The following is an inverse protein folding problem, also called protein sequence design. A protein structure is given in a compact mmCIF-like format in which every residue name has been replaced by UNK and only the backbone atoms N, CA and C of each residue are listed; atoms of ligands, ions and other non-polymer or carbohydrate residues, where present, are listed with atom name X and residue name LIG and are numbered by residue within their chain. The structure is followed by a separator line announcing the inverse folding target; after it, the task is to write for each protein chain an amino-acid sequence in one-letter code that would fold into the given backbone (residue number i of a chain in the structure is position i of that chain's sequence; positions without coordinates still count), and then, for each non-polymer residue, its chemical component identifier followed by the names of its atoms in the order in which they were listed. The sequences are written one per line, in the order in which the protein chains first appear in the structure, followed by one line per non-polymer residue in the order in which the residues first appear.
data_IF_882040416510
#
_entry.id   IF_882040416510
#
_cell.length_a   1.000
_cell.length_b   1.000
_cell.length_c   1.000
_cell.angle_alpha   90.00
_cell.angle_beta   90.00
_cell.angle_gamma   90.00
#
_symmetry.space_group_name_H-M   'P 1'
#
loop_
_entity.id
_entity.type
_entity.pdbx_description
1 polymer ?
#
# COMPACT_ATOMS: atom_id res chain seq x y z
N UNK A 1 -12.60 14.35 24.39
CA UNK A 1 -13.54 14.94 23.33
C UNK A 1 -12.03 14.64 22.25
N UNK A 2 -11.78 13.09 21.07
CA UNK A 2 -10.69 13.38 20.69
C UNK A 2 -11.75 13.63 19.12
N UNK A 3 -10.76 14.65 18.36
CA UNK A 3 -10.78 15.03 16.65
C UNK A 3 -10.37 13.71 16.19
N UNK A 4 -11.35 13.11 15.35
CA UNK A 4 -10.45 11.98 14.01
C UNK A 4 -9.85 13.00 12.94
N UNK A 5 -8.85 13.00 12.88
CA UNK A 5 -8.40 13.67 11.75
C UNK A 5 -8.91 12.74 10.25
N UNK A 6 -9.30 13.29 9.66
CA UNK A 6 -9.84 13.29 8.22
C UNK A 6 -8.46 12.96 7.30
N UNK A 7 -8.68 12.56 5.86
CA UNK A 7 -7.89 12.46 4.82
C UNK A 7 -8.46 13.71 3.87
N UNK A 8 -7.66 13.77 2.84
CA UNK A 8 -8.44 14.77 1.60
C UNK A 8 -8.54 13.27 0.61
N UNK A 9 -9.80 13.21 0.69
CA UNK A 9 -10.45 11.94 -0.68
C UNK A 9 -10.34 12.35 -1.67
N UNK A 10 -9.63 13.56 -2.10
CA UNK A 10 -9.40 13.78 -3.56
C UNK A 10 -7.93 13.21 -4.30
N UNK A 11 -7.00 14.02 -2.96
CA UNK A 11 -5.96 13.51 -3.13
C UNK A 11 -5.27 11.93 -2.90
N UNK A 12 -6.08 11.25 -2.19
CA UNK A 12 -6.33 9.65 -2.15
C UNK A 12 -7.61 8.99 -2.63
N UNK A 13 -7.44 9.02 -4.09
CA UNK A 13 -8.26 8.53 -4.28
C UNK A 13 -7.55 7.68 -5.93
N UNK A 14 -8.04 5.86 -5.05
CA UNK A 14 -7.68 5.19 -6.50
C UNK A 14 -8.45 5.34 -7.76
N UNK A 15 -9.48 5.59 -8.16
CA UNK A 15 -10.34 5.67 -9.49
C UNK A 15 -9.78 7.00 -9.72
N UNK A 16 -8.39 7.93 -9.50
CA UNK A 16 -7.62 9.27 -10.03
C UNK A 16 -6.78 9.07 -9.94
N UNK A 17 -6.14 8.48 -9.23
CA UNK A 17 -4.85 8.59 -8.57
C UNK A 17 -3.91 8.31 -9.94
N UNK A 18 -3.06 9.11 -10.07
CA UNK A 18 -1.77 8.89 -11.87
C UNK A 18 -0.54 8.28 -11.00
N UNK A 19 -0.31 8.23 -9.76
CA UNK A 19 0.75 7.66 -9.00
C UNK A 19 0.37 6.17 -9.57
N UNK A 20 -0.77 5.79 -9.50
CA UNK A 20 -1.34 4.33 -9.47
C UNK A 20 -0.36 3.76 -10.99
N UNK A 21 -0.39 2.58 -11.39
CA UNK A 21 -0.12 2.04 -12.25
C UNK A 21 -1.65 2.06 -12.99
N UNK A 22 -2.60 1.72 -12.53
CA UNK A 22 -4.16 0.81 -12.93
C UNK A 22 -4.83 1.84 -11.60
N UNK A 23 -5.59 2.46 -12.51
CA UNK A 23 -6.98 3.26 -11.59
C UNK A 23 -7.99 2.18 -10.99
N UNK A 24 -8.24 1.82 -9.77
CA UNK A 24 -9.74 0.96 -9.23
C UNK A 24 -10.79 1.60 -8.76
N UNK A 25 -11.71 0.99 -8.54
CA UNK A 25 -12.44 1.32 -7.61
C UNK A 25 -12.91 0.25 -6.73
N UNK A 26 -14.15 0.88 -5.53
CA UNK A 26 -14.54 -0.47 -4.74
C UNK A 26 -15.83 -1.45 -5.97
N UNK A 27 -16.09 -0.32 -6.87
CA UNK A 27 -16.81 -1.41 -7.38
C UNK A 27 -16.24 -2.55 -8.59
N UNK A 28 -14.92 -2.08 -9.13
CA UNK A 28 -13.87 -2.69 -9.79
C UNK A 28 -12.15 -2.45 -9.21
N UNK A 29 -12.39 -3.82 -8.41
CA UNK A 29 -11.05 -4.26 -7.82
C UNK A 29 -9.62 -4.76 -8.78
N UNK A 30 -10.19 -5.05 -9.85
CA UNK A 30 -8.89 -5.86 -10.82
C UNK A 30 -7.94 -4.85 -11.28
N UNK A 31 -7.83 -3.54 -10.90
CA UNK A 31 -6.69 -2.65 -11.23
C UNK A 31 -5.46 -2.85 -9.67
N UNK A 32 -6.40 -3.14 -8.51
CA UNK A 32 -5.86 -3.52 -7.28
C UNK A 32 -5.13 -4.72 -7.71
N UNK A 33 -5.05 -5.78 -8.24
CA UNK A 33 -4.06 -7.22 -8.64
C UNK A 33 -3.53 -6.60 -9.43
N UNK A 34 -3.71 -5.85 -10.70
CA UNK A 34 -2.28 -5.32 -11.72
C UNK A 34 -1.31 -4.67 -11.02
N UNK A 35 -1.93 -3.29 -9.70
CA UNK A 35 -1.24 -2.59 -8.85
C UNK A 35 0.13 -3.57 -7.93
N UNK A 36 -0.72 -4.65 -7.54
CA UNK A 36 0.52 -5.91 -6.71
C UNK A 36 1.30 -6.30 -7.50
N UNK A 37 0.20 -6.73 -8.75
CA UNK A 37 1.53 -7.23 -9.55
C UNK A 37 3.35 -6.21 -9.88
N UNK A 38 2.36 -5.00 -10.67
CA UNK A 38 3.45 -4.13 -10.63
C UNK A 38 4.84 -3.60 -9.33
N UNK A 39 3.73 -3.57 -8.50
CA UNK A 39 5.01 -3.21 -7.30
C UNK A 39 5.80 -4.24 -6.96
N UNK A 40 5.27 -5.86 -6.77
CA UNK A 40 6.73 -6.96 -6.64
C UNK A 40 7.40 -6.88 -7.80
N UNK A 41 6.75 -6.51 -9.37
CA UNK A 41 8.12 -6.40 -10.07
C UNK A 41 8.91 -5.41 -9.81
N UNK A 42 8.48 -4.11 -9.47
CA UNK A 42 9.44 -3.32 -9.19
C UNK A 42 10.37 -3.64 -7.95
N UNK A 43 9.92 -4.50 -6.90
CA UNK A 43 10.17 -4.66 -5.93
C UNK A 43 11.41 -5.76 -5.69
N UNK A 44 11.60 -6.64 -7.61
CA UNK A 44 12.16 -7.63 -7.14
C UNK A 44 11.07 -9.10 -6.68
N UNK A 45 10.03 -9.29 -6.31
CA UNK A 45 9.59 -9.77 -5.82
C UNK A 45 9.23 -11.17 -6.47
N UNK A 46 8.70 -12.31 -5.70
CA UNK A 46 8.07 -13.27 -6.61
C UNK A 46 7.02 -13.13 -6.79
N UNK A 47 6.68 -13.24 -8.49
CA UNK A 47 5.35 -13.11 -8.80
C UNK A 47 4.71 -14.34 -8.97
N UNK A 48 5.48 -15.17 -8.92
CA UNK A 48 4.69 -16.81 -9.21
C UNK A 48 3.53 -17.06 -8.64
N UNK A 49 3.07 -16.53 -7.29
CA UNK A 49 1.79 -16.97 -6.61
C UNK A 49 1.42 -15.80 -6.43
N UNK A 50 0.23 -15.33 -6.83
CA UNK A 50 -0.63 -13.97 -6.81
C UNK A 50 -1.18 -14.25 -5.28
N UNK A 51 -1.74 -15.53 -5.02
CA UNK A 51 -2.29 -15.45 -3.55
C UNK A 51 -1.30 -15.20 -2.60
N UNK A 52 -0.56 -15.16 -2.83
CA UNK A 52 0.77 -14.76 -1.29
C UNK A 52 -0.10 -13.50 -0.75
N UNK A 53 0.10 -12.98 0.24
CA UNK A 53 -0.24 -11.85 0.75
C UNK A 53 1.29 -11.28 0.81
N UNK A 54 0.74 -10.04 0.86
CA UNK A 54 1.95 -8.81 0.69
C UNK A 54 1.38 -7.62 1.89
N UNK A 55 2.20 -7.51 3.29
CA UNK A 55 2.43 -6.61 3.82
C UNK A 55 2.99 -5.71 3.65
N UNK A 56 2.62 -4.35 3.81
CA UNK A 56 3.71 -2.84 2.93
C UNK A 56 3.31 -2.44 4.73
N UNK A 57 4.42 -1.72 5.22
CA UNK A 57 4.48 -0.68 6.44
C UNK A 57 5.23 0.37 5.83
N UNK A 58 4.74 1.86 6.13
CA UNK A 58 4.64 2.83 5.60
C UNK A 58 4.98 3.48 6.87
N UNK A 59 5.59 4.21 7.59
CA UNK A 59 6.00 5.12 8.94
C UNK A 59 7.38 5.28 8.83
N UNK A 60 7.58 6.49 9.83
CA UNK A 60 8.99 7.29 10.14
C UNK A 60 9.63 6.30 11.01
N UNK A 61 10.97 6.09 10.68
CA UNK A 61 11.42 4.84 11.50
C UNK A 61 12.46 5.78 12.70
N UNK A 62 11.33 6.27 13.63
CA UNK A 62 11.93 6.94 14.92
C UNK A 62 11.17 6.28 16.23
N UNK A 63 12.03 6.26 17.53
CA UNK A 63 11.58 5.25 18.69
C UNK A 63 10.82 5.60 19.02
N UNK A 64 9.62 6.41 18.53
CA UNK A 64 8.00 6.69 19.01
C UNK A 64 7.53 5.99 18.22
N UNK A 65 7.70 5.21 17.17
CA UNK A 65 6.83 3.96 16.13
C UNK A 65 7.52 2.78 16.53
N UNK A 66 7.79 2.28 17.20
CA UNK A 66 8.40 1.09 17.81
C UNK A 66 9.57 0.27 17.39
N UNK A 67 10.27 1.33 16.46
CA UNK A 67 11.72 0.56 15.52
C UNK A 67 12.72 -0.15 16.72
N UNK A 68 12.60 -0.93 17.49
CA UNK A 68 13.15 -1.75 18.21
C UNK A 68 13.45 -2.96 18.18
N UNK A 69 13.90 -3.72 17.74
CA UNK A 69 14.71 -5.13 17.48
C UNK A 69 14.09 -6.49 16.55
N UNK A 70 12.65 -6.13 16.21
CA UNK A 70 12.42 -7.35 15.62
C UNK A 70 12.20 -7.34 14.24
N UNK A 71 12.46 -6.22 13.35
CA UNK A 71 12.64 -6.30 12.11
C UNK A 71 13.94 -6.72 11.51
N UNK A 72 14.51 -7.45 11.88
CA UNK A 72 15.99 -7.66 11.60
C UNK A 72 16.74 -8.49 12.30
N UNK A 73 15.35 -9.79 12.50
CA UNK A 73 15.81 -11.04 13.24
C UNK A 73 15.63 -12.31 12.53
#
# INVERSE_FOLDING_TARGET
MGILNGINTDAWNPATDNFLKVQYSANDVQGKAENKAAMRRNLGLSSADDQRPVVGCITRLVPQKGVNVDFLS
#
